data_IF_438359344342
#
_entry.id   IF_438359344342
#
_cell.length_a   1.000
_cell.length_b   1.000
_cell.length_c   1.000
_cell.angle_alpha   90.00
_cell.angle_beta   90.00
_cell.angle_gamma   90.00
#
_symmetry.space_group_name_H-M   'P 1'
#
loop_
_entity.id
_entity.type
_entity.pdbx_description
1 polymer ?
#
# COMPACT_ATOMS: atom_id res chain seq x y z
N UNK A 1 -4.43 0.36 -4.07
CA UNK A 1 -4.16 -0.68 -4.43
C UNK A 1 -2.94 -1.43 -4.00
N UNK A 2 -2.58 -2.06 -3.52
CA UNK A 2 -0.81 -3.10 -3.25
C UNK A 2 -0.75 -4.26 -4.18
N UNK A 3 0.08 -4.90 -4.20
CA UNK A 3 0.40 -5.90 -4.76
C UNK A 3 1.77 -6.89 -3.90
N UNK A 4 1.94 -7.94 -4.18
CA UNK A 4 3.33 -8.62 -3.38
C UNK A 4 4.41 -8.80 -4.74
N UNK A 5 5.48 -8.43 -5.06
CA UNK A 5 6.07 -9.14 -5.97
C UNK A 5 6.32 -10.73 -5.38
N UNK A 6 6.25 -11.43 -6.55
CA UNK A 6 6.58 -13.27 -5.94
C UNK A 6 7.90 -13.12 -6.84
N UNK A 7 7.81 -12.41 -7.99
CA UNK A 7 9.26 -13.36 -8.87
C UNK A 7 9.94 -11.96 -9.35
N UNK A 8 11.00 -11.61 -9.67
CA UNK A 8 11.71 -10.71 -10.61
C UNK A 8 13.00 -11.16 -11.47
N UNK A 9 12.56 -10.77 -12.83
CA UNK A 9 13.58 -10.82 -13.89
C UNK A 9 13.83 -9.70 -14.92
N UNK A 10 14.49 -10.15 -15.92
CA UNK A 10 14.83 -9.12 -16.57
C UNK A 10 13.99 -8.56 -17.66
N UNK A 11 13.53 -7.21 -17.21
CA UNK A 11 12.78 -6.87 -17.78
C UNK A 11 11.05 -6.65 -17.36
N UNK A 12 10.83 -8.35 -16.04
CA UNK A 12 9.52 -8.57 -15.99
C UNK A 12 9.28 -8.73 -14.57
N UNK A 13 8.22 -8.19 -13.97
CA UNK A 13 8.05 -8.58 -12.88
C UNK A 13 6.66 -9.30 -12.84
N UNK A 14 6.29 -10.52 -11.49
CA UNK A 14 5.58 -11.10 -11.31
C UNK A 14 5.18 -10.84 -9.86
N UNK A 15 3.94 -10.34 -10.06
CA UNK A 15 2.95 -9.89 -8.69
C UNK A 15 1.58 -10.28 -9.03
N UNK A 16 1.38 -10.78 -7.01
CA UNK A 16 -0.46 -11.01 -6.84
C UNK A 16 -0.83 -9.90 -6.35
N UNK A 17 -1.72 -9.30 -6.54
CA UNK A 17 -2.45 -8.38 -6.13
C UNK A 17 -2.98 -8.65 -5.25
N UNK A 18 -3.77 -7.95 -4.12
CA UNK A 18 -4.27 -7.82 -2.47
C UNK A 18 -5.85 -7.82 -2.92
N UNK A 19 -6.30 -8.12 -3.88
CA UNK A 19 -7.85 -8.30 -4.36
C UNK A 19 -8.27 -9.52 -3.47
N UNK A 20 -9.39 -9.20 -3.57
CA UNK A 20 -10.43 -10.68 -3.27
C UNK A 20 -11.27 -10.93 -4.51
N UNK A 21 -11.19 -11.60 -5.35
CA UNK A 21 -10.16 -12.35 -5.69
C UNK A 21 -9.21 -11.95 -6.17
N UNK A 22 -7.97 -12.78 -5.23
CA UNK A 22 -6.66 -12.52 -5.72
C UNK A 22 -6.21 -13.01 -7.51
N UNK A 23 -5.28 -12.21 -7.94
CA UNK A 23 -5.01 -11.59 -8.82
C UNK A 23 -3.50 -12.03 -9.28
N UNK A 24 -3.00 -12.43 -9.94
CA UNK A 24 -1.49 -12.80 -10.21
C UNK A 24 -1.54 -11.77 -11.71
N UNK A 25 -0.12 -10.98 -12.14
CA UNK A 25 0.06 -10.14 -13.16
C UNK A 25 1.49 -10.39 -13.44
N UNK A 26 1.33 -9.92 -14.77
CA UNK A 26 3.08 -9.91 -15.32
C UNK A 26 2.97 -8.35 -15.47
N UNK A 27 4.31 -7.71 -15.30
CA UNK A 27 4.76 -6.53 -15.63
C UNK A 27 5.93 -6.37 -16.31
N UNK A 28 5.48 -5.86 -17.77
CA UNK A 28 6.49 -5.97 -18.57
C UNK A 28 7.46 -4.07 -17.71
N UNK A 29 8.36 -4.33 -17.10
CA UNK A 29 8.74 -2.91 -16.64
C UNK A 29 9.67 -1.88 -17.91
N UNK A 30 9.64 -2.30 -19.10
CA UNK A 30 9.92 -1.66 -20.20
C UNK A 30 8.68 -0.64 -20.57
N UNK A 31 7.70 -1.56 -20.87
CA UNK A 31 5.50 -1.53 -21.06
C UNK A 31 5.33 -0.43 -20.21
N UNK A 32 5.84 -0.01 -18.91
CA UNK A 32 4.70 -0.17 -17.82
C UNK A 32 5.55 0.26 -16.41
N UNK A 33 5.94 1.74 -16.07
CA UNK A 33 6.30 1.92 -15.15
C UNK A 33 5.70 2.62 -14.23
N UNK A 34 4.32 2.62 -14.30
CA UNK A 34 3.31 3.38 -13.34
C UNK A 34 3.08 2.91 -11.58
N UNK A 35 4.32 2.46 -11.36
CA UNK A 35 4.01 1.43 -10.07
C UNK A 35 5.37 2.20 -9.35
N UNK A 36 4.89 2.36 -7.61
CA UNK A 36 5.96 2.65 -6.65
C UNK A 36 6.23 1.61 -5.54
N UNK A 37 7.31 2.29 -4.79
CA UNK A 37 7.31 0.68 -3.55
C UNK A 37 6.14 1.42 -2.92
N UNK A 38 5.57 0.11 -2.22
CA UNK A 38 4.42 -0.09 -1.48
C UNK A 38 4.70 0.02 0.32
N UNK A 39 6.30 -0.11 0.34
CA UNK A 39 6.11 -0.33 2.11
C UNK A 39 5.58 0.49 3.06
N UNK A 40 5.47 1.80 2.73
CA UNK A 40 5.26 2.88 3.48
C UNK A 40 3.70 4.00 2.07
N UNK A 41 2.98 3.99 2.20
CA UNK A 41 1.94 4.87 1.74
C UNK A 41 0.85 5.95 2.22
N UNK A 42 0.84 7.05 1.65
CA UNK A 42 0.34 8.49 2.35
C UNK A 42 -1.02 7.77 2.59
N UNK A 43 -1.24 8.79 3.72
CA UNK A 43 -2.62 8.21 4.27
C UNK A 43 -3.86 8.25 3.20
N UNK A 44 -3.87 9.40 2.38
CA UNK A 44 -4.66 9.61 1.11
C UNK A 44 -4.79 8.64 0.30
N UNK A 45 -3.84 7.75 -0.15
CA UNK A 45 -3.23 6.69 -0.93
C UNK A 45 -3.87 5.34 -0.29
N UNK A 46 -4.08 5.33 0.86
CA UNK A 46 -4.52 4.22 1.82
C UNK A 46 -5.74 4.51 2.28
N UNK A 47 -6.66 5.68 1.50
CA UNK A 47 -8.27 5.42 1.94
C UNK A 47 -8.88 4.18 1.24
N UNK A 48 -9.93 3.97 2.39
CA UNK A 48 -10.90 2.70 1.74
C UNK A 48 -10.16 1.16 2.25
N UNK A 49 -8.54 1.08 2.14
CA UNK A 49 -8.13 0.14 2.90
C UNK A 49 -7.61 -0.36 4.46
N UNK A 50 -8.34 -1.19 5.27
CA UNK A 50 -8.64 -1.69 6.39
C UNK A 50 -7.29 -3.05 6.20
N UNK A 51 -6.34 -2.46 7.30
CA UNK A 51 -5.19 -3.17 8.15
C UNK A 51 -5.45 -3.58 9.57
N UNK A 52 -5.05 -4.99 10.14
CA UNK A 52 -4.70 -5.52 11.10
C UNK A 52 -4.05 -4.62 11.85
N UNK A 53 -3.09 -4.25 11.74
CA UNK A 53 -2.15 -2.96 12.39
C UNK A 53 -1.36 -2.00 11.42
N UNK A 54 -2.02 -0.78 11.90
CA UNK A 54 -1.10 0.40 11.20
C UNK A 54 0.43 1.02 11.93
N UNK A 55 0.99 1.72 10.89
CA UNK A 55 2.33 2.41 11.68
C UNK A 55 2.14 3.66 10.91
N UNK A 56 2.25 4.47 11.63
CA UNK A 56 1.76 6.38 11.09
C UNK A 56 3.20 7.33 12.01
N UNK A 57 3.75 7.61 10.77
CA UNK A 57 4.83 8.07 11.06
C UNK A 57 3.62 9.97 10.78
N UNK A 58 3.99 10.32 12.25
CA UNK A 58 3.93 11.89 12.03
C UNK A 58 4.53 12.53 11.84
N UNK A 59 3.85 13.76 11.25
CA UNK A 59 4.56 14.83 10.44
C UNK A 59 3.50 16.19 10.83
N UNK A 60 4.62 17.58 11.10
CA UNK A 60 4.09 18.85 11.14
C UNK A 60 2.92 19.30 9.87
N UNK A 61 2.46 18.40 8.98
CA UNK A 61 1.28 18.99 8.13
C UNK A 61 0.33 18.11 8.15
N UNK A 62 0.07 17.20 9.60
CA UNK A 62 -1.33 16.65 10.08
C UNK A 62 -1.68 17.70 10.57
N UNK A 63 -3.30 17.50 10.26
CA UNK A 63 -4.12 18.39 10.89
C UNK A 63 -5.10 17.17 11.77
N UNK A 64 -6.07 17.15 12.43
CA UNK A 64 -6.62 16.57 13.16
C UNK A 64 -7.47 15.45 12.23
N UNK A 65 -7.99 15.80 11.27
CA UNK A 65 -8.82 14.88 10.12
C UNK A 65 -7.64 13.67 9.26
N UNK A 66 -6.30 14.21 8.86
CA UNK A 66 -5.43 13.74 8.56
C UNK A 66 -5.06 12.54 10.02
N UNK A 67 -4.83 13.07 11.11
CA UNK A 67 -4.55 11.97 12.45
C UNK A 67 -5.70 10.88 12.34
N UNK A 68 -6.84 11.57 12.40
CA UNK A 68 -8.05 10.83 12.61
C UNK A 68 -8.21 9.80 11.36
N UNK A 69 -7.97 9.79 10.17
CA UNK A 69 -8.36 8.98 9.34
C UNK A 69 -6.54 7.76 9.00
N UNK A 70 -5.69 7.97 9.03
CA UNK A 70 -4.51 7.42 10.30
C UNK A 70 -4.57 6.54 11.06
N UNK A 71 -5.41 7.13 12.26
CA UNK A 71 -5.62 6.24 13.34
C UNK A 71 -7.09 5.20 13.01
N UNK A 72 -7.46 5.38 12.25
CA UNK A 72 -8.81 4.60 12.01
C UNK A 72 -8.92 3.44 11.31
N UNK A 73 -7.86 3.53 10.79
CA UNK A 73 -7.21 2.40 9.44
C UNK A 73 -7.24 0.84 9.96
N UNK A 74 -6.89 0.49 11.68
CA UNK A 74 -6.18 -0.25 11.90
C UNK A 74 -7.57 -0.99 12.54
N UNK A 75 -7.55 -2.52 12.30
CA UNK A 75 -8.67 -3.54 13.55
C UNK A 75 -8.34 -3.76 14.49
N UNK A 76 -6.91 -4.11 14.96
CA UNK A 76 -7.15 -4.46 16.18
C UNK A 76 -5.83 -3.72 16.95
N UNK A 77 -4.60 -3.25 16.44
CA UNK A 77 -3.35 -2.67 17.07
C UNK A 77 -3.02 -1.08 16.42
N UNK A 78 -2.66 -0.23 16.85
CA UNK A 78 -2.21 1.59 16.72
C UNK A 78 -1.01 1.25 17.16
N UNK A 79 0.36 1.37 16.84
CA UNK A 79 1.12 2.72 17.03
C UNK A 79 1.79 3.26 16.45
N UNK A 80 2.15 4.93 17.31
CA UNK A 80 2.37 5.87 16.88
C UNK A 80 3.71 6.29 16.93
#
# INVERSE_FOLDING_TARGET
MLGTVTEVSQGELKVTLDDDPKRDLRINTQKYQHFDHGYAVTIHKSQGATVDKAYVLASRSMDHHLAYVAMTRHKSDLQL
#
